data_IF_463645162833
#
_entry.id   IF_463645162833
#
_cell.length_a   1.000
_cell.length_b   1.000
_cell.length_c   1.000
_cell.angle_alpha   90.00
_cell.angle_beta   90.00
_cell.angle_gamma   90.00
#
_symmetry.space_group_name_H-M   'P 1'
#
loop_
_entity.id
_entity.type
_entity.pdbx_description
1 polymer ?
#
# COMPACT_ATOMS: atom_id res chain seq x y z
N UNK A 1 -15.01 2.28 9.14
CA UNK A 1 -15.43 1.24 7.57
C UNK A 1 -16.80 1.99 6.75
N UNK A 2 -16.80 2.98 6.99
CA UNK A 2 -17.97 3.74 5.77
C UNK A 2 -16.98 3.86 4.68
N UNK A 3 -15.98 4.83 4.94
CA UNK A 3 -14.97 4.74 3.43
C UNK A 3 -14.90 4.23 2.68
N UNK A 4 -14.79 2.49 3.67
CA UNK A 4 -14.99 1.56 2.53
C UNK A 4 -15.90 0.80 1.86
N UNK A 5 -17.03 1.12 2.66
CA UNK A 5 -18.48 0.91 2.09
C UNK A 5 -18.49 1.72 0.90
N UNK A 6 -18.75 3.07 1.06
CA UNK A 6 -18.72 4.39 0.26
C UNK A 6 -18.13 3.78 -1.41
N UNK A 7 -16.43 3.05 -1.03
CA UNK A 7 -16.15 3.00 -2.04
C UNK A 7 -16.37 1.48 -2.89
N UNK A 8 -17.05 0.29 -2.17
CA UNK A 8 -17.35 -0.68 -2.93
C UNK A 8 -18.90 -0.14 -3.21
N UNK A 9 -19.49 0.67 -2.96
CA UNK A 9 -20.92 0.93 -3.92
C UNK A 9 -20.75 1.79 -5.14
N UNK A 10 -19.38 2.61 -4.68
CA UNK A 10 -18.92 3.30 -6.09
C UNK A 10 -18.55 2.28 -7.28
N UNK A 11 -17.71 1.12 -6.85
CA UNK A 11 -17.70 0.51 -8.00
C UNK A 11 -18.73 -0.50 -8.29
N UNK A 12 -19.65 -0.69 -7.54
CA UNK A 12 -20.79 -1.23 -8.30
C UNK A 12 -21.22 -0.28 -9.36
N UNK A 13 -21.85 1.00 -9.32
CA UNK A 13 -22.09 2.21 -9.63
C UNK A 13 -21.20 1.85 -11.33
N UNK A 14 -19.96 2.03 -10.78
CA UNK A 14 -19.30 1.96 -12.28
C UNK A 14 -18.98 0.70 -13.12
N UNK A 15 -20.03 -0.18 -12.74
CA UNK A 15 -20.06 -1.39 -13.78
C UNK A 15 -19.48 -2.67 -13.19
N UNK A 16 -18.53 -2.84 -12.30
CA UNK A 16 -17.87 -4.25 -11.71
C UNK A 16 -19.06 -4.65 -11.74
N UNK A 17 -18.57 -6.60 -11.57
CA UNK A 17 -19.06 -7.63 -11.27
C UNK A 17 -18.96 -7.64 -9.86
N UNK A 18 -18.15 -7.45 -9.47
CA UNK A 18 -17.21 -7.66 -8.17
C UNK A 18 -16.58 -6.72 -7.51
N UNK A 19 -16.50 -7.17 -5.95
CA UNK A 19 -15.60 -6.54 -4.92
C UNK A 19 -14.86 -7.60 -4.22
N UNK A 20 -13.25 -6.96 -3.60
CA UNK A 20 -12.89 -7.86 -2.66
C UNK A 20 -12.59 -7.55 -1.72
N UNK A 21 -13.09 -8.45 -0.63
CA UNK A 21 -13.10 -8.06 0.99
C UNK A 21 -12.15 -8.98 1.82
N UNK A 22 -11.26 -8.67 2.71
CA UNK A 22 -9.74 -9.10 3.28
C UNK A 22 -10.67 -9.94 4.99
N UNK A 23 -11.69 -9.96 4.85
CA UNK A 23 -12.34 -10.24 6.25
C UNK A 23 -13.56 -10.73 6.05
N UNK A 24 -13.92 -12.37 6.80
CA UNK A 24 -15.53 -12.45 6.45
C UNK A 24 -16.40 -11.61 6.93
N UNK A 25 -16.43 -10.77 8.02
CA UNK A 25 -17.00 -10.01 8.97
C UNK A 25 -17.46 -8.89 7.50
N UNK A 26 -16.66 -8.53 6.86
CA UNK A 26 -16.94 -7.55 6.07
C UNK A 26 -17.66 -7.67 4.96
N UNK A 27 -18.12 -9.48 4.63
CA UNK A 27 -18.69 -10.01 3.18
C UNK A 27 -20.64 -9.19 3.21
N UNK A 28 -21.32 -9.35 4.71
CA UNK A 28 -22.42 -8.93 4.73
C UNK A 28 -22.76 -7.56 4.01
N UNK A 29 -21.96 -6.86 4.82
CA UNK A 29 -21.85 -5.50 4.39
C UNK A 29 -21.28 -4.97 3.25
N UNK A 30 -20.44 -5.44 2.61
CA UNK A 30 -20.32 -5.07 1.15
C UNK A 30 -21.23 -6.21 0.47
N UNK A 31 -21.75 -7.05 0.38
CA UNK A 31 -22.94 -7.43 -0.31
C UNK A 31 -24.44 -6.11 -0.75
N UNK A 32 -24.72 -5.71 0.59
CA UNK A 32 -25.79 -4.90 0.95
C UNK A 32 -25.58 -3.44 -0.05
N UNK A 33 -24.19 -2.82 0.35
CA UNK A 33 -23.62 -1.91 -0.89
C UNK A 33 -23.86 -2.27 -1.84
N UNK A 34 -22.86 -3.07 -2.42
CA UNK A 34 -22.73 -3.66 -3.76
C UNK A 34 -24.23 -3.64 -4.94
N UNK A 35 -24.81 -4.54 -3.98
CA UNK A 35 -26.29 -4.86 -4.86
C UNK A 35 -27.10 -3.43 -4.99
N UNK A 36 -26.84 -3.26 -4.34
CA UNK A 36 -27.82 -1.36 -4.87
C UNK A 36 -27.40 -1.17 -5.90
N UNK A 37 -26.49 -1.03 -6.58
CA UNK A 37 -25.73 -1.13 -8.08
C UNK A 37 -25.89 -2.31 -9.28
N UNK A 38 -25.60 -3.35 -8.13
CA UNK A 38 -26.11 -4.60 -9.20
C UNK A 38 -26.75 -5.55 -8.37
N UNK A 39 -27.95 -5.43 -8.65
CA UNK A 39 -29.54 -6.22 -7.99
C UNK A 39 -29.51 -7.51 -9.15
N UNK A 40 -28.87 -7.99 -10.21
CA UNK A 40 -28.39 -9.28 -10.79
C UNK A 40 -27.39 -9.82 -10.94
N UNK A 41 -27.07 -10.81 -11.15
CA UNK A 41 -25.96 -11.98 -11.02
C UNK A 41 -24.25 -11.43 -11.62
N UNK A 42 -24.79 -10.55 -12.66
CA UNK A 42 -23.58 -9.83 -12.87
C UNK A 42 -23.99 -8.28 -13.78
N UNK A 43 -22.76 -7.62 -14.24
CA UNK A 43 -22.82 -5.97 -14.91
C UNK A 43 -22.41 -6.33 -16.27
N UNK A 44 -22.17 -7.18 -17.00
CA UNK A 44 -21.74 -7.56 -18.24
C UNK A 44 -22.71 -6.36 -19.54
N UNK A 45 -23.61 -5.92 -19.34
CA UNK A 45 -24.53 -5.55 -20.19
C UNK A 45 -23.89 -3.80 -19.95
N UNK A 46 -23.49 -3.41 -18.70
CA UNK A 46 -22.67 -2.27 -18.11
C UNK A 46 -21.33 -1.99 -19.24
N UNK A 47 -21.17 -1.74 -20.34
CA UNK A 47 -19.96 -0.33 -21.20
C UNK A 47 -19.68 1.13 -20.46
N UNK A 48 -18.57 0.93 -20.01
CA UNK A 48 -18.54 2.05 -19.05
C UNK A 48 -18.05 2.85 -20.51
N UNK A 49 -19.01 4.06 -20.40
CA UNK A 49 -19.00 5.29 -21.16
C UNK A 49 -17.15 5.48 -21.81
N UNK A 50 -16.14 5.78 -20.99
CA UNK A 50 -15.00 6.19 -20.55
C UNK A 50 -14.14 5.59 -21.73
N UNK A 51 -13.25 6.54 -22.17
CA UNK A 51 -12.40 5.92 -23.08
C UNK A 51 -10.67 6.18 -22.23
N UNK A 52 -9.97 4.98 -22.17
CA UNK A 52 -8.70 5.16 -21.85
C UNK A 52 -7.80 5.17 -22.58
N UNK A 53 -6.88 6.27 -22.47
CA UNK A 53 -5.95 6.50 -23.32
C UNK A 53 -4.48 6.14 -22.72
N UNK A 54 -3.67 5.63 -23.56
CA UNK A 54 -1.85 5.37 -23.01
C UNK A 54 -1.38 6.09 -22.26
N UNK A 55 -2.03 7.70 -22.30
CA UNK A 55 -1.26 8.88 -20.96
C UNK A 55 -2.22 8.62 -19.76
N UNK A 56 -3.26 8.67 -19.86
CA UNK A 56 -3.88 7.76 -18.60
C UNK A 56 -3.27 6.96 -17.61
N UNK A 57 -2.77 5.89 -18.33
CA UNK A 57 -2.40 4.69 -17.94
C UNK A 57 -1.19 5.31 -17.38
N UNK A 58 -0.37 5.95 -17.52
CA UNK A 58 1.31 6.12 -16.84
C UNK A 58 1.17 7.69 -16.51
N UNK A 59 -0.13 8.53 -15.90
CA UNK A 59 -0.42 9.89 -15.64
C UNK A 59 -0.31 9.03 -13.89
N UNK A 60 1.25 9.99 -13.53
CA UNK A 60 1.58 9.09 -12.16
C UNK A 60 0.40 10.08 -11.20
N UNK A 61 0.03 9.32 -10.12
CA UNK A 61 -0.96 9.72 -8.72
C UNK A 61 -0.37 10.64 -7.77
N UNK A 62 -1.16 11.74 -8.09
CA UNK A 62 -0.73 12.62 -6.76
C UNK A 62 -1.56 12.41 -5.74
N UNK A 63 -0.78 13.49 -4.51
CA UNK A 63 -0.78 13.18 -3.76
C UNK A 63 0.13 12.96 -2.14
N UNK A 64 -0.46 13.69 -0.87
CA UNK A 64 0.47 13.71 -0.23
C UNK A 64 1.39 12.94 0.43
N UNK A 65 3.19 13.10 0.43
CA UNK A 65 3.98 12.01 1.48
C UNK A 65 3.89 12.73 2.60
N UNK A 66 3.26 11.63 3.71
CA UNK A 66 2.95 12.23 5.24
C UNK A 66 3.88 11.51 5.48
N UNK A 67 4.30 11.77 6.98
CA UNK A 67 5.27 11.30 8.27
C UNK A 67 4.53 9.92 8.40
N UNK A 68 3.28 10.05 8.64
CA UNK A 68 2.39 8.98 9.17
C UNK A 68 2.06 7.95 7.63
N UNK A 69 2.53 7.89 6.90
CA UNK A 69 2.67 7.13 5.06
C UNK A 69 3.95 6.73 5.14
N UNK A 70 5.21 7.46 5.81
CA UNK A 70 6.71 7.20 5.30
C UNK A 70 6.53 6.13 6.50
N UNK A 71 6.38 6.21 7.79
CA UNK A 71 6.28 5.36 8.79
C UNK A 71 5.75 4.01 8.65
N UNK A 72 4.34 4.32 8.51
CA UNK A 72 3.90 3.35 8.07
C UNK A 72 4.58 1.73 6.94
N UNK A 73 5.14 2.50 6.23
CA UNK A 73 5.75 1.69 4.82
C UNK A 73 6.71 1.14 5.53
N UNK A 74 7.60 1.99 6.30
CA UNK A 74 8.37 1.46 7.26
C UNK A 74 8.76 0.27 8.04
N UNK A 75 7.14 0.44 8.96
CA UNK A 75 6.67 -0.53 9.74
C UNK A 75 6.11 -1.84 9.04
N UNK A 76 5.23 -1.64 8.12
CA UNK A 76 4.80 -2.69 7.24
C UNK A 76 6.04 -3.54 6.46
N UNK A 77 6.89 -3.16 5.66
CA UNK A 77 8.18 -3.69 5.37
C UNK A 77 9.09 -4.27 6.79
N UNK A 78 9.39 -4.03 7.75
CA UNK A 78 10.19 -4.45 8.95
C UNK A 78 9.36 -5.88 9.18
N UNK A 79 7.90 -5.70 9.56
CA UNK A 79 6.83 -6.92 9.88
C UNK A 79 6.99 -7.66 9.04
N UNK A 80 7.11 -7.44 7.84
CA UNK A 80 6.88 -8.73 6.91
C UNK A 80 8.10 -9.42 6.36
N UNK A 81 9.65 -8.79 6.91
CA UNK A 81 11.21 -9.56 7.57
C UNK A 81 10.86 -10.71 8.26
N UNK A 82 9.92 -10.59 9.42
CA UNK A 82 9.64 -11.26 10.59
C UNK A 82 8.81 -11.89 10.61
N UNK A 83 7.50 -11.86 9.31
CA UNK A 83 6.26 -12.83 9.38
C UNK A 83 6.70 -14.44 8.53
N UNK A 84 7.34 -14.48 8.34
CA UNK A 84 7.97 -15.73 7.87
C UNK A 84 6.91 -15.82 6.44
N UNK A 85 6.58 -14.97 5.84
CA UNK A 85 5.61 -14.68 4.90
C UNK A 85 3.97 -14.90 5.15
N UNK A 86 3.61 -15.05 6.29
CA UNK A 86 2.28 -14.71 6.71
C UNK A 86 1.99 -13.11 6.79
N UNK A 87 0.46 -12.77 6.64
CA UNK A 87 -0.17 -11.95 6.33
C UNK A 87 0.55 -10.90 7.51
N UNK A 88 0.96 -9.61 7.53
CA UNK A 88 1.25 -8.44 7.96
C UNK A 88 -0.06 -7.58 8.60
N UNK A 89 -0.47 -6.91 10.19
CA UNK A 89 -1.25 -6.19 10.39
C UNK A 89 -0.85 -4.98 10.81
N UNK A 90 -0.74 -3.86 10.35
CA UNK A 90 -0.50 -2.53 9.94
C UNK A 90 -1.33 -1.40 9.92
N UNK A 91 -1.62 -0.75 10.85
CA UNK A 91 -2.32 0.83 11.30
C UNK A 91 -4.13 -0.20 11.34
N UNK A 92 -4.20 -1.16 11.42
CA UNK A 92 -5.62 -1.93 11.68
C UNK A 92 -5.85 -2.44 10.12
N UNK A 93 -4.92 -2.83 9.04
CA UNK A 93 -5.43 -3.03 7.88
C UNK A 93 -4.29 -4.70 7.71
N UNK A 94 -5.11 -5.37 7.25
CA UNK A 94 -4.14 -7.05 6.87
C UNK A 94 -3.32 -6.42 5.62
N UNK A 95 -2.23 -6.72 5.30
CA UNK A 95 -1.04 -6.29 4.11
C UNK A 95 -0.27 -8.07 4.15
N UNK A 96 -0.65 -8.62 2.53
CA UNK A 96 0.13 -9.82 1.77
C UNK A 96 1.61 -9.06 1.58
N UNK A 97 2.09 -10.19 0.83
CA UNK A 97 3.59 -10.06 0.39
C UNK A 97 3.75 -8.88 -1.00
N UNK A 98 2.25 -8.64 -1.83
CA UNK A 98 2.58 -7.67 -2.41
C UNK A 98 2.50 -6.47 -1.79
N UNK A 99 2.16 -5.73 -1.01
CA UNK A 99 1.82 -4.32 0.26
C UNK A 99 2.84 -4.29 0.52
N UNK A 100 4.11 -5.41 1.18
CA UNK A 100 4.84 -5.41 1.61
C UNK A 100 6.18 -4.78 1.03
N UNK A 101 6.25 -5.82 -0.43
CA UNK A 101 7.06 -5.48 -1.74
C UNK A 101 6.84 -3.67 -2.09
N UNK A 102 5.17 -3.48 -2.12
CA UNK A 102 4.87 -2.30 -2.22
C UNK A 102 5.60 -1.05 -1.52
N UNK A 103 5.61 -1.59 -0.32
CA UNK A 103 6.04 -0.39 0.64
C UNK A 103 7.40 -0.35 0.36
N UNK A 104 8.31 -1.34 0.41
CA UNK A 104 9.82 -1.13 -0.04
C UNK A 104 10.25 -0.28 -1.36
N UNK A 105 9.51 -0.81 -2.05
CA UNK A 105 9.49 0.02 -3.49
C UNK A 105 9.04 1.64 -3.67
N UNK A 106 8.10 1.73 -2.66
CA UNK A 106 7.43 3.35 -3.02
C UNK A 106 8.94 4.38 -1.83
N UNK A 107 9.27 3.29 -0.77
CA UNK A 107 10.33 4.53 0.35
C UNK A 107 11.34 4.13 -0.86
N UNK A 108 12.22 3.39 -1.72
CA UNK A 108 13.32 3.34 -2.55
C UNK A 108 12.98 4.52 -3.51
N UNK A 109 11.56 4.92 -4.43
CA UNK A 109 11.61 5.31 -5.30
C UNK A 109 11.56 7.04 -4.45
N UNK A 110 11.39 7.56 -3.30
CA UNK A 110 10.94 8.36 -2.62
C UNK A 110 12.46 8.75 -2.23
N UNK A 111 13.05 8.04 -2.02
CA UNK A 111 14.93 8.05 -2.24
C UNK A 111 15.45 8.66 -3.85
N UNK A 112 15.12 7.99 -4.43
CA UNK A 112 15.48 8.39 -5.86
C UNK A 112 15.04 9.09 -6.61
N UNK A 113 14.40 9.98 -6.30
CA UNK A 113 12.94 11.09 -7.19
C UNK A 113 13.19 12.27 -6.46
N UNK A 114 13.39 12.89 -7.25
CA UNK A 114 13.31 14.69 -6.83
C UNK A 114 11.68 14.83 -6.31
N UNK A 115 10.89 13.89 -6.36
CA UNK A 115 9.58 14.23 -5.54
C UNK A 115 9.37 13.27 -4.40
N UNK A 116 10.43 12.85 -4.07
CA UNK A 116 10.34 11.93 -2.99
C UNK A 116 10.72 13.19 -1.39
N UNK A 117 9.86 14.28 -1.60
CA UNK A 117 9.31 15.51 -0.42
C UNK A 117 8.57 15.53 0.33
N UNK A 118 8.51 15.13 1.69
CA UNK A 118 7.20 15.22 2.82
C UNK A 118 6.97 16.57 2.59
N UNK A 119 5.42 16.30 2.24
CA UNK A 119 5.00 17.30 1.57
C UNK A 119 4.85 18.79 2.41
N UNK A 120 4.20 18.40 3.90
CA UNK A 120 3.83 19.35 4.69
C UNK A 120 5.22 19.67 5.50
N UNK A 121 6.31 19.43 5.21
CA UNK A 121 7.77 20.01 5.72
C UNK A 121 8.96 20.57 4.96
N UNK A 122 8.71 20.07 3.71
CA UNK A 122 9.74 20.05 2.31
C UNK A 122 10.47 19.20 2.57
N UNK A 123 11.03 18.41 3.41
CA UNK A 123 11.84 17.31 3.81
C UNK A 123 11.89 16.39 3.27
N UNK A 124 13.06 16.19 2.29
CA UNK A 124 13.53 15.42 1.25
C UNK A 124 13.89 13.92 1.77
N UNK A 125 13.50 12.67 1.28
CA UNK A 125 13.41 11.57 1.66
C UNK A 125 14.95 10.74 1.68
N UNK A 126 15.82 10.93 2.32
CA UNK A 126 17.55 10.97 2.06
C UNK A 126 17.51 9.72 2.87
N UNK A 127 18.83 8.98 2.76
CA UNK A 127 19.44 7.56 3.34
C UNK A 127 19.77 7.91 4.82
N UNK A 128 19.70 9.05 5.46
CA UNK A 128 19.92 9.39 6.80
C UNK A 128 18.72 9.28 7.72
N UNK A 129 17.82 9.95 6.91
CA UNK A 129 16.54 9.63 7.48
C UNK A 129 15.34 8.14 7.62
N UNK A 130 16.06 7.54 6.10
CA UNK A 130 15.43 5.99 6.30
C UNK A 130 16.60 5.21 7.22
N UNK A 131 17.55 5.28 7.37
CA UNK A 131 17.92 4.83 7.95
C UNK A 131 17.62 5.15 9.78
N UNK A 132 17.50 6.23 9.65
CA UNK A 132 17.30 6.83 11.46
C UNK A 132 15.80 5.92 11.88
N UNK A 133 14.78 6.14 10.32
CA UNK A 133 13.48 5.38 10.85
C UNK A 133 13.07 4.36 11.03
N UNK A 134 14.35 3.26 10.08
CA UNK A 134 14.42 1.93 10.20
C UNK A 134 15.38 1.46 11.69
N UNK A 135 16.13 1.75 12.35
CA UNK A 135 16.38 1.95 13.08
C UNK A 135 15.44 1.95 14.29
N UNK A 136 14.72 3.25 14.18
CA UNK A 136 13.95 3.35 15.53
C UNK A 136 12.94 2.38 15.40
N UNK A 137 11.89 2.20 14.12
CA UNK A 137 11.21 1.69 14.52
C UNK A 137 11.10 0.18 14.25
N UNK A 138 12.22 -0.49 14.11
CA UNK A 138 12.82 -1.42 14.37
C UNK A 138 13.35 -2.30 15.96
N UNK A 139 13.52 -1.25 16.94
CA UNK A 139 13.95 -1.10 18.11
C UNK A 139 12.52 -1.51 19.08
N UNK A 140 11.01 -1.66 18.08
CA UNK A 140 10.23 -1.96 18.82
C UNK A 140 9.15 -2.83 18.54
N UNK A 141 10.20 -3.87 17.53
CA UNK A 141 9.85 -5.10 17.11
C UNK A 141 10.57 -6.13 17.93
N UNK A 142 9.93 -7.16 18.48
CA UNK A 142 10.43 -8.27 19.14
C UNK A 142 10.89 -9.24 18.26
N UNK A 143 12.40 -10.01 18.78
CA UNK A 143 13.34 -10.30 18.27
C UNK A 143 14.76 -9.80 17.63
N UNK A 144 15.72 -10.10 16.78
CA UNK A 144 16.77 -9.71 16.88
C UNK A 144 16.54 -8.51 15.54
N UNK A 145 16.50 -6.95 16.09
CA UNK A 145 16.69 -6.05 15.38
C UNK A 145 17.84 -5.83 14.66
N UNK A 146 18.63 -5.96 15.11
CA UNK A 146 20.05 -5.18 13.99
C UNK A 146 19.66 -6.26 12.65
N UNK A 147 19.63 -8.07 12.55
CA UNK A 147 19.31 -8.55 11.43
C UNK A 147 18.60 -7.97 10.71
N UNK A 148 17.21 -8.00 11.20
CA UNK A 148 16.00 -6.99 10.55
C UNK A 148 16.27 -5.78 9.74
N UNK A 149 17.43 -4.88 10.71
CA UNK A 149 17.29 -3.52 10.05
C UNK A 149 18.26 -3.58 8.88
N UNK A 150 19.59 -4.39 8.77
CA UNK A 150 20.39 -4.80 8.07
C UNK A 150 19.71 -5.01 6.70
N UNK A 151 18.81 -6.33 6.57
CA UNK A 151 18.11 -6.75 5.43
C UNK A 151 17.69 -5.45 4.81
N UNK A 152 16.41 -4.68 5.47
CA UNK A 152 16.16 -3.66 4.66
C UNK A 152 16.52 -2.64 4.19
N UNK A 153 17.97 -2.12 5.24
CA UNK A 153 18.54 -1.08 4.83
C UNK A 153 19.49 -1.67 3.44
N UNK A 154 19.47 -2.77 3.12
CA UNK A 154 20.62 -2.92 2.32
C UNK A 154 19.37 -2.76 0.95
N UNK A 155 18.21 -3.10 0.63
CA UNK A 155 17.43 -3.08 -0.26
C UNK A 155 17.16 -1.41 -0.62
N UNK A 156 16.84 -0.65 0.80
CA UNK A 156 16.34 0.58 0.67
C UNK A 156 17.59 1.55 0.02
N UNK A 157 18.60 1.26 0.21
CA UNK A 157 19.85 1.74 -0.09
C UNK A 157 20.63 1.01 -1.59
N UNK A 158 19.97 0.58 -1.94
CA UNK A 158 20.39 0.02 -3.28
C UNK A 158 20.42 0.27 -4.38
N UNK A 159 21.31 0.81 -5.17
CA UNK A 159 21.97 1.44 -6.65
C UNK A 159 20.65 1.19 -7.42
N UNK A 160 19.88 -0.03 -7.84
CA UNK A 160 19.33 -0.51 -8.16
C UNK A 160 17.97 -0.70 -7.05
N UNK A 161 17.18 -0.99 -8.44
CA UNK A 161 15.29 -1.26 -7.55
C UNK A 161 15.52 -2.54 -6.97
N UNK A 162 15.52 -2.78 -6.14
CA UNK A 162 15.33 -3.86 -5.29
C UNK A 162 14.71 -5.24 -5.81
N UNK A 163 14.82 -6.51 -5.86
CA UNK A 163 13.94 -7.50 -6.54
C UNK A 163 13.89 -8.15 -5.21
N UNK A 164 12.89 -7.28 -4.64
CA UNK A 164 11.98 -8.05 -3.25
C UNK A 164 11.23 -9.25 -3.63
N UNK A 165 10.92 -10.05 -2.16
CA UNK A 165 9.91 -11.28 -2.21
C UNK A 165 9.61 -11.90 -3.22
N UNK A 166 10.62 -12.61 -4.24
CA UNK A 166 10.29 -13.86 -5.07
C UNK A 166 9.89 -14.59 -4.17
#
# INVERSE_FOLDING_TARGET
>A
YTALLERIEAQAALGLDGTWVAHPGLVSAALVEFNKHMPKAHQFHVVPSHEASVASLVERPEGPITVDGLLGLVRTALRALTSEGHHVVEGGRLHDRTSARLAVLLLWQWQHSEHGTITASGLEVHDDLLKYLVKKEATKLGGDPAAVCDTLLADLLSPELPELFA
#
